data_IF_910006149552
#
_entry.id   IF_910006149552
#
_cell.length_a   1.000
_cell.length_b   1.000
_cell.length_c   1.000
_cell.angle_alpha   90.00
_cell.angle_beta   90.00
_cell.angle_gamma   90.00
#
_symmetry.space_group_name_H-M   'P 1'
#
loop_
_entity.id
_entity.type
_entity.pdbx_description
1 polymer ?
#
# COMPACT_ATOMS: atom_id res chain seq x y z
N UNK A 1 -7.95 -8.23 -7.92
CA UNK A 1 -7.18 -7.26 -6.53
C UNK A 1 -8.28 -6.06 -6.81
N UNK A 2 -8.20 -5.53 -7.67
CA UNK A 2 -8.70 -3.72 -8.59
C UNK A 2 -9.95 -3.81 -7.77
N UNK A 3 -10.63 -4.61 -8.14
CA UNK A 3 -12.80 -4.74 -7.66
C UNK A 3 -12.73 -4.67 -5.91
N UNK A 4 -11.84 -5.92 -5.49
CA UNK A 4 -11.54 -5.83 -3.91
C UNK A 4 -11.19 -4.13 -3.27
N UNK A 5 -10.34 -3.41 -4.10
CA UNK A 5 -9.33 -2.15 -3.67
C UNK A 5 -11.08 -1.33 -3.98
N UNK A 6 -11.70 -1.08 -5.34
CA UNK A 6 -12.72 -0.33 -4.78
C UNK A 6 -13.61 -0.60 -3.99
N UNK A 7 -14.25 -2.05 -3.66
CA UNK A 7 -15.15 -1.96 -2.56
C UNK A 7 -14.24 -1.80 -1.15
N UNK A 8 -13.23 -2.00 -0.88
CA UNK A 8 -12.85 -1.36 0.16
C UNK A 8 -12.60 0.03 0.36
N UNK A 9 -12.15 1.37 -0.44
CA UNK A 9 -12.45 2.30 -0.70
C UNK A 9 -13.27 2.57 -0.37
N UNK A 10 -15.23 1.65 -1.16
CA UNK A 10 -16.43 2.39 -0.78
C UNK A 10 -16.86 2.30 0.88
N UNK A 11 -16.02 1.63 1.35
CA UNK A 11 -16.41 1.11 2.72
C UNK A 11 -15.44 2.44 3.83
N UNK A 12 -14.26 2.36 3.39
CA UNK A 12 -13.51 3.44 4.24
C UNK A 12 -12.31 3.84 3.52
N UNK A 13 -11.92 4.87 2.99
CA UNK A 13 -11.11 5.33 2.02
C UNK A 13 -9.72 5.76 2.27
N UNK A 14 -10.08 5.57 3.94
CA UNK A 14 -8.69 6.61 4.75
C UNK A 14 -8.73 5.37 5.23
N UNK A 15 -8.69 4.39 5.15
CA UNK A 15 -8.16 2.47 5.97
C UNK A 15 -6.53 2.45 5.34
N UNK A 16 -5.78 2.50 6.02
CA UNK A 16 -4.27 2.28 6.10
C UNK A 16 -3.99 1.03 5.29
N UNK A 17 -4.10 0.31 4.92
CA UNK A 17 -4.01 -1.22 4.21
C UNK A 17 -4.62 -0.85 2.89
N UNK A 18 -5.64 -0.34 2.53
CA UNK A 18 -6.10 -0.20 1.31
C UNK A 18 -4.77 0.87 0.34
N UNK A 19 -4.05 1.36 1.16
CA UNK A 19 -2.70 2.37 0.54
C UNK A 19 -1.59 1.44 -0.20
N UNK A 20 -1.27 0.69 0.59
CA UNK A 20 -0.71 -0.43 0.17
C UNK A 20 -1.06 -1.75 -0.36
N UNK A 21 -2.41 -2.10 -0.45
CA UNK A 21 -2.85 -2.61 -1.47
C UNK A 21 -2.97 -2.01 -3.20
N UNK A 22 -3.17 -0.60 -3.02
CA UNK A 22 -2.88 0.02 -4.41
C UNK A 22 -1.47 0.12 -4.70
N UNK A 23 -0.53 0.38 -3.86
CA UNK A 23 0.94 0.32 -4.22
C UNK A 23 1.36 -0.90 -4.76
N UNK A 24 1.04 -2.06 -4.28
CA UNK A 24 1.18 -3.36 -4.68
C UNK A 24 0.93 -3.83 -6.12
N UNK A 25 -1.13 -3.28 -6.01
CA UNK A 25 -1.63 -3.59 -7.32
C UNK A 25 -0.62 -3.30 -8.64
N UNK A 26 -0.52 -1.32 -8.16
CA UNK A 26 -0.06 -0.65 -9.34
C UNK A 26 1.60 -1.44 -10.02
N UNK A 27 2.57 -2.21 -8.86
CA UNK A 27 3.67 -2.80 -9.22
C UNK A 27 3.54 -4.15 -9.78
N UNK A 28 2.33 -4.80 -9.81
CA UNK A 28 1.81 -5.87 -10.25
C UNK A 28 1.95 -5.60 -11.67
N UNK A 29 0.84 -5.13 -11.74
CA UNK A 29 0.62 -4.49 -12.93
C UNK A 29 1.59 -3.51 -13.65
N UNK A 30 2.17 -2.97 -13.65
CA UNK A 30 3.16 -2.52 -13.99
C UNK A 30 4.14 -3.67 -14.84
N UNK A 31 4.36 -4.29 -13.81
CA UNK A 31 5.30 -5.84 -13.94
C UNK A 31 4.36 -6.86 -14.85
N UNK A 32 3.38 -7.24 -14.77
CA UNK A 32 2.90 -7.76 -15.89
C UNK A 32 2.48 -7.27 -17.05
N UNK A 33 2.26 -5.96 -17.71
CA UNK A 33 2.34 -5.33 -19.03
C UNK A 33 3.94 -5.74 -19.60
N UNK A 34 5.15 -5.67 -18.21
CA UNK A 34 6.33 -5.86 -19.05
C UNK A 34 6.46 -7.37 -19.67
N UNK A 35 5.74 -7.91 -19.28
CA UNK A 35 6.02 -9.51 -19.28
C UNK A 35 5.44 -9.55 -20.85
N UNK A 36 4.26 -9.21 -20.99
CA UNK A 36 3.06 -9.79 -21.90
C UNK A 36 2.25 -8.99 -21.98
N UNK A 37 2.08 -7.70 -23.56
CA UNK A 37 0.72 -7.29 -23.89
C UNK A 37 -0.64 -7.69 -23.44
N UNK A 38 -1.26 -7.07 -22.92
CA UNK A 38 -2.61 -7.18 -22.49
C UNK A 38 -3.53 -7.29 -23.50
N UNK A 39 -4.86 -7.73 -23.27
CA UNK A 39 -6.09 -7.57 -24.56
C UNK A 39 -5.97 -5.73 -24.50
N UNK A 40 -6.29 -5.50 -25.24
CA UNK A 40 -6.73 -3.96 -25.65
C UNK A 40 -8.11 -3.48 -24.92
N UNK A 41 -9.22 -4.24 -24.52
CA UNK A 41 -10.46 -3.67 -23.71
C UNK A 41 -10.04 -3.76 -22.01
N UNK A 42 -8.92 -4.99 -21.93
CA UNK A 42 -8.32 -5.28 -20.69
C UNK A 42 -7.60 -3.80 -19.89
N UNK A 43 -6.97 -3.40 -21.50
CA UNK A 43 -5.87 -2.27 -21.13
C UNK A 43 -6.88 -0.93 -21.20
N UNK A 44 -8.25 -0.68 -21.89
CA UNK A 44 -8.72 0.30 -21.59
C UNK A 44 -9.33 0.43 -20.53
N UNK A 45 -9.95 -0.82 -19.81
CA UNK A 45 -10.58 -0.96 -18.32
C UNK A 45 -9.36 -0.43 -17.25
N UNK A 46 -8.41 -1.27 -17.44
CA UNK A 46 -7.47 -0.71 -16.12
C UNK A 46 -6.59 0.73 -16.42
N UNK A 47 -6.83 1.28 -17.26
CA UNK A 47 -6.03 2.29 -17.49
C UNK A 47 -7.15 3.52 -17.14
N UNK A 48 -8.20 3.68 -17.07
CA UNK A 48 -9.19 4.07 -16.91
C UNK A 48 -9.14 4.19 -14.89
N UNK A 49 -9.22 2.73 -14.57
CA UNK A 49 -9.43 2.09 -13.04
C UNK A 49 -7.98 2.97 -12.56
N UNK A 50 -6.93 2.63 -13.15
CA UNK A 50 -5.87 3.35 -12.06
C UNK A 50 -5.77 4.88 -12.00
N UNK A 51 -6.06 5.70 -12.98
CA UNK A 51 -5.98 7.11 -13.48
C UNK A 51 -7.49 7.49 -12.19
N UNK A 52 -8.38 6.43 -12.01
CA UNK A 52 -9.61 7.16 -10.89
C UNK A 52 -8.28 6.40 -9.55
N UNK A 53 -7.66 5.93 -9.49
CA UNK A 53 -6.50 5.10 -7.84
C UNK A 53 -5.72 6.22 -7.69
N UNK A 54 -5.03 6.42 -8.65
CA UNK A 54 -3.58 7.18 -8.17
C UNK A 54 -3.28 8.51 -8.93
N UNK A 55 -4.65 9.45 -9.62
CA UNK A 55 -4.59 10.88 -9.90
C UNK A 55 -3.53 11.05 -10.72
N UNK A 56 -3.01 9.90 -11.79
CA UNK A 56 -1.94 10.19 -12.71
C UNK A 56 -0.57 10.63 -11.94
N UNK A 57 -0.32 10.51 -10.48
CA UNK A 57 0.71 10.59 -9.49
C UNK A 57 1.65 9.35 -9.70
N UNK A 58 2.68 9.31 -9.55
CA UNK A 58 4.18 8.51 -9.68
C UNK A 58 3.56 7.44 -8.31
N UNK A 59 4.10 6.30 -7.92
CA UNK A 59 3.82 5.90 -6.90
C UNK A 59 4.34 6.38 -5.51
N UNK A 60 5.31 6.68 -6.09
CA UNK A 60 6.53 7.65 -4.99
C UNK A 60 5.46 8.81 -4.40
N UNK A 61 5.54 9.65 -5.47
CA UNK A 61 4.00 11.01 -4.48
C UNK A 61 3.06 10.45 -4.21
N UNK A 62 2.13 9.54 -4.96
CA UNK A 62 1.19 9.02 -3.52
C UNK A 62 1.74 8.39 -2.32
N UNK A 63 2.44 7.95 -2.50
CA UNK A 63 2.93 7.46 -1.07
C UNK A 63 3.39 8.56 -0.44
N UNK A 64 4.49 9.73 -0.72
CA UNK A 64 4.66 10.99 -0.29
C UNK A 64 3.57 11.44 0.59
N UNK A 65 2.63 11.78 -0.08
CA UNK A 65 1.46 12.75 -0.10
C UNK A 65 0.58 11.86 0.99
N UNK A 66 0.66 10.24 0.99
CA UNK A 66 -0.28 9.75 2.12
C UNK A 66 0.45 10.14 3.53
N UNK A 67 1.94 9.98 3.65
CA UNK A 67 2.28 9.69 4.72
C UNK A 67 2.37 11.42 5.14
N UNK A 68 2.34 12.46 4.62
CA UNK A 68 1.80 13.89 4.74
C UNK A 68 0.75 13.62 5.60
N UNK A 69 -0.26 13.44 4.75
CA UNK A 69 -1.30 13.63 5.10
C UNK A 69 -2.17 12.79 6.73
N UNK A 70 -1.13 12.03 7.03
CA UNK A 70 -1.64 10.73 8.05
C UNK A 70 -0.31 11.10 8.85
N UNK A 71 0.25 11.63 9.01
CA UNK A 71 1.70 11.76 10.10
C UNK A 71 1.16 11.91 11.12
N UNK A 72 0.00 11.99 12.12
CA UNK A 72 -0.82 11.60 13.49
C UNK A 72 -0.99 10.52 13.86
N UNK A 73 -1.04 9.02 13.12
CA UNK A 73 -1.55 7.90 12.67
C UNK A 73 -0.59 6.48 12.44
N UNK A 74 0.08 5.61 13.48
CA UNK A 74 1.02 5.09 13.74
C UNK A 74 1.03 3.86 12.54
N UNK A 75 -0.52 3.72 11.69
CA UNK A 75 -0.97 2.59 11.05
C UNK A 75 -0.44 3.05 10.23
N UNK A 76 -0.92 4.06 9.55
CA UNK A 76 -0.64 4.89 8.14
C UNK A 76 0.78 5.28 7.77
N UNK A 77 1.71 5.36 9.33
CA UNK A 77 2.99 5.71 8.61
C UNK A 77 3.41 4.48 8.58
N UNK A 78 3.05 3.34 9.14
CA UNK A 78 3.36 1.59 8.73
C UNK A 78 3.35 1.64 7.85
N UNK A 79 1.99 1.65 7.19
CA UNK A 79 1.65 1.13 5.66
C UNK A 79 2.67 1.63 4.83
N UNK A 80 2.52 3.34 4.80
CA UNK A 80 3.62 3.99 4.26
C UNK A 80 4.71 4.02 3.78
N UNK A 81 5.46 3.63 5.38
CA UNK A 81 6.91 3.03 5.37
C UNK A 81 6.84 1.69 4.52
N UNK A 82 6.03 0.72 4.96
CA UNK A 82 6.02 -0.71 4.09
C UNK A 82 6.29 -0.04 2.58
N UNK A 83 5.17 0.72 1.99
CA UNK A 83 5.29 1.29 0.73
C UNK A 83 6.53 1.47 0.03
N UNK A 84 7.25 2.56 1.13
CA UNK A 84 8.18 2.89 0.72
C UNK A 84 9.62 1.96 0.26
N UNK A 85 9.89 0.98 1.38
CA UNK A 85 10.42 -0.12 1.30
C UNK A 85 10.17 -0.72 -0.19
N UNK A 86 8.95 -0.89 0.02
CA UNK A 86 8.44 -1.51 -1.60
C UNK A 86 8.84 -0.92 -2.85
N UNK A 87 8.75 0.22 -2.73
CA UNK A 87 8.88 1.10 -3.98
C UNK A 87 10.52 0.88 -4.56
N UNK A 88 11.19 1.21 -3.20
CA UNK A 88 12.79 1.29 -3.20
C UNK A 88 12.79 0.56 -2.01
N UNK A 89 13.82 -0.72 -1.96
CA UNK A 89 14.81 -1.56 -0.80
C UNK A 89 16.04 -0.56 -0.72
N UNK A 90 16.39 0.58 -0.87
CA UNK A 90 17.70 1.30 -0.56
C UNK A 90 17.33 2.20 0.58
N UNK A 91 15.73 2.47 0.78
CA UNK A 91 15.10 3.47 1.43
C UNK A 91 14.89 2.56 3.04
N UNK A 92 15.20 1.64 3.45
CA UNK A 92 15.16 0.62 3.95
C UNK A 92 14.83 1.36 5.63
N UNK A 93 16.43 2.14 5.96
CA UNK A 93 16.59 3.01 7.19
C UNK A 93 15.85 3.86 7.06
N UNK A 94 15.23 4.89 6.31
CA UNK A 94 14.32 6.14 6.17
C UNK A 94 12.70 5.23 6.51
N UNK A 95 12.22 3.77 5.91
CA UNK A 95 11.06 3.20 6.48
C UNK A 95 11.16 3.08 7.89
N UNK A 96 12.20 2.28 8.13
CA UNK A 96 12.30 1.94 9.69
C UNK A 96 12.40 3.38 10.51
N UNK A 97 12.99 4.35 10.01
CA UNK A 97 13.25 5.57 10.71
C UNK A 97 12.01 6.38 10.97
N UNK A 98 10.66 6.17 10.07
CA UNK A 98 9.58 6.75 10.16
C UNK A 98 8.35 6.30 10.78
N UNK A 99 8.80 4.82 11.35
CA UNK A 99 7.77 4.33 11.94
C UNK A 99 8.91 4.37 13.48
N UNK A 100 9.71 4.52 14.09
CA UNK A 100 10.62 4.67 14.99
C UNK A 100 10.66 5.79 15.89
N UNK A 101 10.52 6.65 15.07
CA UNK A 101 10.45 7.65 15.39
C UNK A 101 8.94 8.95 15.87
N UNK A 102 8.03 7.71 15.48
CA UNK A 102 6.73 7.96 16.05
C UNK A 102 6.40 8.35 17.34
N UNK A 103 5.67 9.67 18.07
CA UNK A 103 5.68 9.84 19.12
C UNK A 103 4.76 8.36 20.06
N UNK A 104 5.30 7.31 20.95
CA UNK A 104 4.39 6.74 21.64
C UNK A 104 3.50 7.05 22.58
N UNK A 105 3.52 8.15 22.72
CA UNK A 105 2.70 8.95 24.05
C UNK A 105 0.85 9.13 22.98
N UNK A 106 1.14 9.35 21.54
CA UNK A 106 0.43 9.24 20.87
C UNK A 106 -0.69 8.28 19.95
N UNK A 107 -0.05 6.79 20.20
CA UNK A 107 -0.35 5.22 20.61
C UNK A 107 -1.68 5.25 21.30
N UNK A 108 -2.88 5.09 20.71
CA UNK A 108 -3.78 4.25 21.49
C UNK A 108 -3.61 2.63 21.60
N UNK A 109 -3.76 2.19 22.43
CA UNK A 109 -3.74 0.41 22.80
C UNK A 109 -4.77 -0.67 22.14
N UNK A 110 -5.50 0.60 21.88
CA UNK A 110 -7.10 -0.19 21.22
C UNK A 110 -6.63 -0.32 19.31
N UNK A 111 -5.61 0.86 19.27
CA UNK A 111 -5.26 0.66 17.75
C UNK A 111 -4.31 -0.56 17.77
N UNK A 112 -3.48 -0.99 17.94
CA UNK A 112 -2.20 -2.09 18.34
C UNK A 112 -3.17 -3.67 18.31
N UNK A 113 -4.35 -3.58 19.00
CA UNK A 113 -4.90 -4.78 19.06
C UNK A 113 -5.64 -5.80 18.23
N UNK A 114 -6.23 -4.23 17.63
CA UNK A 114 -7.10 -4.58 16.16
C UNK A 114 -5.98 -4.41 14.97
N UNK A 115 -5.08 -3.80 14.77
CA UNK A 115 -3.83 -4.38 13.71
C UNK A 115 -3.39 -5.38 13.95
N UNK A 116 -3.09 -6.45 15.20
CA UNK A 116 -2.41 -7.45 15.44
C UNK A 116 -3.43 -8.73 14.76
N UNK A 117 -5.15 -7.84 14.95
CA UNK A 117 -5.73 -9.52 14.19
C UNK A 117 -6.25 -9.43 12.90
N UNK A 118 -6.11 -8.39 12.67
CA UNK A 118 -5.79 -7.77 10.82
C UNK A 118 -4.70 -8.84 9.92
N UNK A 119 -3.53 -8.56 10.87
CA UNK A 119 -2.02 -9.67 10.18
C UNK A 119 -1.72 -10.79 10.14
N UNK A 120 -2.77 -11.83 10.75
CA UNK A 120 -2.60 -13.16 11.08
C UNK A 120 -2.78 -13.58 9.18
N UNK A 121 -3.49 -13.01 8.24
CA UNK A 121 -3.71 -13.05 7.36
C UNK A 121 -2.38 -13.18 5.80
N UNK A 122 -1.66 -12.60 6.25
CA UNK A 122 -0.19 -11.70 5.90
C UNK A 122 0.68 -12.39 5.60
N UNK A 123 0.83 -14.09 6.47
CA UNK A 123 1.87 -14.71 6.67
C UNK A 123 1.51 -16.25 6.21
N UNK A 124 1.67 -17.21 5.22
CA UNK A 124 2.04 -17.89 4.60
C UNK A 124 2.53 -18.23 3.02
N UNK A 125 3.18 -17.84 2.64
CA UNK A 125 3.49 -17.89 1.06
C UNK A 125 5.39 -17.85 0.58
N UNK A 126 5.95 -18.33 2.36
CA UNK A 126 7.48 -18.79 1.63
C UNK A 126 7.02 -20.43 1.69
N UNK A 127 6.94 -20.64 -0.26
CA UNK A 127 7.03 -22.22 -0.77
C UNK A 127 8.90 -22.06 -0.52
N UNK A 128 9.31 -22.51 0.34
CA UNK A 128 10.53 -23.22 -0.03
C UNK A 128 10.00 -24.62 -0.79
N UNK A 129 11.07 -24.02 -2.26
CA UNK A 129 11.42 -25.24 -3.15
C UNK A 129 12.97 -25.58 -2.95
N UNK A 130 12.95 -26.68 -2.06
CA UNK A 130 13.99 -27.22 -2.04
C UNK A 130 13.50 -28.23 -3.18
#
# INVERSE_FOLDING_TARGET
MLQSIQRARVVNKAHPEIHSCIIRFMKSLSSAFKQQPLNEHVQKVLDKATEELICSKTLQQLNDEFIAKHNASILHLYEGACSLYELDSSKKDTAINLVTSFNRNKIRLEVIFNFSQYRGARGTTTRERG
#
